data_IF_630123172786
#
_entry.id   IF_630123172786
#
_cell.length_a   1.000
_cell.length_b   1.000
_cell.length_c   1.000
_cell.angle_alpha   90.00
_cell.angle_beta   90.00
_cell.angle_gamma   90.00
#
_symmetry.space_group_name_H-M   'P 1'
#
loop_
_entity.id
_entity.type
_entity.pdbx_description
1 polymer ?
#
# COMPACT_ATOMS: atom_id res chain seq x y z
N UNK A 1 44.44 0.97 35.08
CA UNK A 1 44.29 1.43 33.95
C UNK A 1 43.69 0.88 32.91
N UNK A 2 42.45 -0.25 33.29
CA UNK A 2 41.64 -1.21 32.11
C UNK A 2 40.61 0.01 30.87
N UNK A 3 41.10 -0.12 29.66
CA UNK A 3 40.40 0.39 28.91
C UNK A 3 39.11 -0.54 28.52
N UNK A 4 37.84 -0.08 29.38
CA UNK A 4 36.66 -0.86 28.84
C UNK A 4 36.16 -0.80 27.35
N UNK A 5 35.85 -1.43 26.91
CA UNK A 5 35.83 -1.58 24.95
C UNK A 5 34.31 -1.52 25.25
N UNK A 6 33.50 -0.54 24.84
CA UNK A 6 32.41 0.15 24.86
C UNK A 6 31.75 -0.69 23.77
N UNK A 7 30.91 -2.29 24.02
CA UNK A 7 30.15 -3.27 23.19
C UNK A 7 29.03 -2.50 22.59
N UNK A 8 29.27 -1.92 20.93
CA UNK A 8 28.25 -1.39 20.22
C UNK A 8 27.14 -2.96 20.29
N UNK A 9 25.86 -2.41 20.97
CA UNK A 9 24.96 -2.82 21.24
C UNK A 9 24.36 -2.99 19.34
N UNK A 10 24.05 -4.13 19.16
CA UNK A 10 23.15 -4.54 17.87
C UNK A 10 21.62 -3.41 18.04
N UNK A 11 21.49 -2.96 17.40
CA UNK A 11 20.25 -2.22 17.16
C UNK A 11 19.33 -3.74 17.64
N UNK A 12 18.32 -3.31 19.06
CA UNK A 12 17.24 -4.48 18.74
C UNK A 12 16.67 -4.60 17.19
N UNK A 13 16.32 -6.21 16.95
CA UNK A 13 15.39 -6.24 15.85
C UNK A 13 14.05 -6.29 16.52
N UNK A 14 14.21 -4.91 15.77
CA UNK A 14 12.46 -4.70 15.69
C UNK A 14 12.05 -5.52 15.07
N UNK A 15 10.71 -5.86 15.51
CA UNK A 15 9.87 -6.71 14.91
C UNK A 15 9.20 -5.87 13.44
N UNK A 16 10.16 -5.66 12.76
CA UNK A 16 10.08 -5.62 10.85
C UNK A 16 8.40 -6.07 10.48
N UNK A 17 7.59 -5.22 9.99
CA UNK A 17 6.64 -5.47 9.15
C UNK A 17 6.85 -5.38 8.21
N UNK A 18 5.44 -5.89 7.25
CA UNK A 18 5.76 -6.44 5.26
C UNK A 18 4.64 -6.12 5.19
N UNK A 19 4.60 -6.06 3.91
CA UNK A 19 3.27 -5.70 2.80
C UNK A 19 4.02 -6.29 1.79
N UNK A 20 3.57 -7.57 1.46
CA UNK A 20 3.44 -8.16 0.04
C UNK A 20 2.51 -8.05 -0.71
N UNK A 21 2.54 -7.48 -2.21
CA UNK A 21 1.66 -7.40 -3.33
C UNK A 21 1.92 -7.49 -4.63
N UNK A 22 0.98 -8.04 -5.14
CA UNK A 22 1.16 -8.03 -6.54
C UNK A 22 -0.07 -6.56 -7.00
N UNK A 23 0.47 -6.43 -8.73
CA UNK A 23 -0.18 -5.55 -9.10
C UNK A 23 -0.63 -5.67 -10.44
N UNK A 24 -1.68 -4.97 -10.75
CA UNK A 24 -2.01 -5.35 -12.78
C UNK A 24 -3.42 -4.29 -12.71
N UNK A 25 -3.67 -4.22 -14.58
CA UNK A 25 -3.98 -3.31 -14.98
C UNK A 25 -5.01 -4.10 -15.94
N UNK A 26 -6.08 -3.43 -16.49
CA UNK A 26 -7.16 -3.41 -17.61
C UNK A 26 -8.34 -2.43 -17.81
N UNK A 27 -8.45 -3.04 -18.62
CA UNK A 27 -9.71 -2.32 -19.62
C UNK A 27 -10.76 -2.27 -19.00
N UNK A 28 -11.99 -1.23 -19.33
CA UNK A 28 -12.80 -1.15 -18.78
C UNK A 28 -14.02 -2.65 -19.00
N UNK A 29 -13.80 -2.56 -20.27
CA UNK A 29 -14.49 -3.78 -21.06
C UNK A 29 -13.92 -5.45 -20.36
N UNK A 30 -13.52 -5.64 -19.62
CA UNK A 30 -13.07 -6.88 -19.09
C UNK A 30 -13.50 -6.99 -17.36
N UNK A 31 -13.95 -5.72 -16.99
CA UNK A 31 -13.91 -5.75 -15.53
C UNK A 31 -15.66 -6.74 -15.01
N UNK A 32 -16.48 -7.05 -16.06
CA UNK A 32 -17.66 -8.22 -15.48
C UNK A 32 -16.64 -9.07 -15.51
N UNK A 33 -15.92 -9.86 -16.23
CA UNK A 33 -15.30 -11.28 -16.26
C UNK A 33 -14.40 -10.70 -14.81
N UNK A 34 -13.69 -10.22 -14.58
CA UNK A 34 -12.83 -10.15 -13.38
C UNK A 34 -13.11 -9.95 -12.11
N UNK A 35 -13.93 -8.86 -12.32
CA UNK A 35 -15.03 -8.86 -10.75
C UNK A 35 -15.80 -10.06 -10.27
N UNK A 36 -16.13 -10.78 -11.21
CA UNK A 36 -17.16 -11.84 -11.20
C UNK A 36 -16.03 -13.11 -10.81
N UNK A 37 -15.04 -13.45 -11.60
CA UNK A 37 -14.03 -14.31 -10.81
C UNK A 37 -13.52 -14.08 -9.71
N UNK A 38 -13.11 -12.57 -9.32
CA UNK A 38 -12.46 -12.32 -7.82
C UNK A 38 -14.32 -12.11 -6.82
N UNK A 39 -15.15 -12.54 -6.97
CA UNK A 39 -16.16 -12.30 -5.98
C UNK A 39 -16.52 -13.70 -6.05
N UNK A 40 -16.21 -14.90 -6.50
CA UNK A 40 -16.54 -15.82 -6.74
C UNK A 40 -15.76 -16.45 -5.66
N UNK A 41 -14.14 -16.12 -5.33
CA UNK A 41 -13.33 -16.38 -4.62
C UNK A 41 -12.98 -15.35 -3.60
N UNK A 42 -13.54 -14.78 -2.94
CA UNK A 42 -13.76 -13.57 -1.63
C UNK A 42 -14.22 -14.26 -0.61
N UNK A 43 -14.46 -13.94 0.36
CA UNK A 43 -15.17 -13.96 1.60
C UNK A 43 -15.95 -12.75 1.77
N UNK A 44 -15.76 -11.52 0.83
CA UNK A 44 -16.42 -10.24 1.16
C UNK A 44 -16.30 -10.11 0.01
N UNK A 45 -17.08 -8.76 -0.67
CA UNK A 45 -17.37 -7.43 -1.53
C UNK A 45 -17.84 -6.53 -1.51
N UNK A 46 -17.04 -5.37 -1.65
CA UNK A 46 -17.68 -3.97 -1.17
C UNK A 46 -17.61 -2.79 -2.11
N UNK A 47 -18.12 -2.08 -2.36
CA UNK A 47 -17.58 -0.64 -2.85
C UNK A 47 -16.44 -0.06 -1.69
N UNK A 48 -15.73 0.65 -2.64
CA UNK A 48 -14.57 1.63 -2.13
C UNK A 48 -14.61 2.55 -2.39
N UNK A 49 -14.46 4.14 -1.45
CA UNK A 49 -13.94 5.54 -2.31
C UNK A 49 -13.21 6.22 -1.41
N UNK A 50 -12.37 6.10 -1.63
CA UNK A 50 -10.49 6.21 -0.66
C UNK A 50 -9.89 7.48 -0.81
N UNK A 51 -9.47 8.56 0.07
CA UNK A 51 -8.74 9.33 -0.21
C UNK A 51 -7.54 8.94 0.27
N UNK A 52 -6.90 9.28 -0.71
CA UNK A 52 -5.10 9.20 -0.25
C UNK A 52 -3.85 10.56 -0.31
N UNK A 53 -3.09 10.64 0.34
CA UNK A 53 -2.85 11.98 0.64
C UNK A 53 -0.83 11.44 0.67
N UNK A 54 -0.47 11.88 -0.50
CA UNK A 54 1.14 11.59 0.20
C UNK A 54 2.09 13.10 0.60
N UNK A 55 3.04 12.49 1.66
CA UNK A 55 3.60 13.80 2.01
C UNK A 55 5.29 13.34 2.11
N UNK A 56 5.80 14.41 1.75
CA UNK A 56 7.27 14.36 1.70
C UNK A 56 8.06 15.10 2.85
N UNK A 57 8.93 14.97 3.20
CA UNK A 57 10.02 15.17 4.46
C UNK A 57 9.96 17.04 3.76
N UNK A 58 9.99 17.71 5.22
CA UNK A 58 10.47 19.21 4.40
C UNK A 58 11.72 19.57 4.08
N UNK A 59 12.63 18.42 4.96
CA UNK A 59 13.67 18.50 4.19
C UNK A 59 14.09 17.72 3.29
N UNK A 60 12.95 17.04 2.29
CA UNK A 60 13.65 16.24 1.26
C UNK A 60 14.76 16.44 0.39
N UNK A 61 15.02 17.75 0.05
CA UNK A 61 16.39 18.77 -0.84
C UNK A 61 17.87 18.31 -0.26
N UNK A 62 17.75 18.26 0.70
CA UNK A 62 19.05 18.32 1.71
C UNK A 62 19.20 16.37 1.75
N UNK A 63 17.90 15.86 2.27
CA UNK A 63 18.33 14.16 2.35
C UNK A 63 18.73 13.97 0.78
N UNK A 64 17.96 14.17 -0.66
CA UNK A 64 18.66 13.41 -1.77
C UNK A 64 20.03 14.05 -2.06
N UNK A 65 20.14 15.37 -1.41
CA UNK A 65 21.86 15.85 -1.83
C UNK A 65 22.69 14.90 -1.15
N UNK A 66 22.40 13.93 -0.14
CA UNK A 66 23.21 13.72 1.05
C UNK A 66 22.70 11.33 0.07
N UNK A 67 22.23 11.28 -0.63
CA UNK A 67 22.07 10.54 -1.26
C UNK A 67 21.17 9.60 -0.05
N UNK A 68 20.27 10.25 0.62
CA UNK A 68 19.28 9.31 1.12
C UNK A 68 17.88 9.57 0.64
N UNK A 69 17.16 8.39 0.62
CA UNK A 69 16.38 8.26 0.25
C UNK A 69 14.78 8.40 1.48
N UNK A 70 14.15 9.45 0.69
CA UNK A 70 12.76 10.28 1.78
C UNK A 70 12.11 9.29 2.26
N UNK A 71 12.03 8.87 3.26
CA UNK A 71 10.57 8.25 3.69
C UNK A 71 9.15 9.19 3.41
N UNK A 72 8.63 8.41 2.49
CA UNK A 72 7.34 9.22 2.59
C UNK A 72 6.34 8.26 3.54
N UNK A 73 5.20 10.06 4.01
CA UNK A 73 4.29 9.36 4.63
C UNK A 73 2.92 9.49 4.08
N UNK A 74 2.16 8.77 3.91
CA UNK A 74 0.57 8.27 3.14
C UNK A 74 0.28 8.43 4.40
N UNK A 75 -1.43 9.39 3.84
CA UNK A 75 -2.40 9.02 5.01
C UNK A 75 -3.52 8.71 3.84
N UNK A 76 -4.55 7.55 4.30
CA UNK A 76 -5.89 7.01 3.88
C UNK A 76 -6.60 7.35 4.87
N UNK A 77 -7.97 7.66 3.67
CA UNK A 77 -9.19 7.73 4.81
C UNK A 77 -10.35 6.82 3.87
N UNK A 78 -11.17 6.28 4.09
CA UNK A 78 -12.24 5.84 3.57
C UNK A 78 -13.60 6.85 3.33
N UNK A 79 -13.90 7.09 2.52
CA UNK A 79 -14.74 7.85 2.25
C UNK A 79 -16.33 7.43 2.13
N UNK A 80 -16.75 6.22 1.78
CA UNK A 80 -18.51 5.60 2.03
C UNK A 80 -18.64 5.40 4.09
N UNK A 81 -17.67 5.03 4.65
CA UNK A 81 -17.48 4.77 5.72
C UNK A 81 -18.17 6.60 6.54
N UNK A 82 -19.47 6.59 7.40
CA UNK A 82 -19.21 8.06 7.67
C UNK A 82 -18.73 8.64 8.72
N UNK A 83 -18.00 7.75 9.90
CA UNK A 83 -17.07 8.30 10.97
C UNK A 83 -15.51 7.63 10.10
N UNK A 84 -15.37 7.62 8.83
CA UNK A 84 -14.03 7.14 8.17
C UNK A 84 -12.44 8.05 9.19
N UNK A 85 -12.01 7.08 9.66
CA UNK A 85 -10.70 7.66 10.42
C UNK A 85 -9.61 7.76 9.51
N UNK A 86 -8.66 8.33 9.22
CA UNK A 86 -7.03 8.40 8.78
C UNK A 86 -6.39 7.48 9.30
N UNK A 87 -5.84 6.75 8.79
CA UNK A 87 -4.80 5.58 8.82
C UNK A 87 -3.34 6.43 7.97
N UNK A 88 -2.73 6.93 9.10
CA UNK A 88 -1.00 7.04 8.89
C UNK A 88 -0.38 5.49 8.26
N UNK A 89 0.69 5.96 7.03
CA UNK A 89 1.32 4.72 7.00
C UNK A 89 2.35 5.04 6.27
N UNK A 90 3.43 4.54 6.23
CA UNK A 90 4.54 4.58 5.12
C UNK A 90 5.36 3.15 4.72
N UNK A 91 5.61 3.13 3.55
CA UNK A 91 6.29 1.53 2.70
C UNK A 91 7.49 2.25 2.97
N UNK A 92 8.93 1.27 2.89
CA UNK A 92 9.95 1.68 2.92
C UNK A 92 10.49 0.91 1.17
N UNK A 93 11.84 1.27 1.39
CA UNK A 93 12.01 0.44 0.13
C UNK A 93 11.54 -0.93 -0.26
N UNK A 94 11.59 -1.70 -1.17
CA UNK A 94 11.26 -2.97 -1.51
C UNK A 94 12.28 -3.26 -1.66
N UNK A 95 12.05 -4.90 -0.89
CA UNK A 95 13.32 -5.82 -1.08
C UNK A 95 13.64 -6.20 -2.39
N UNK A 96 14.89 -6.70 -2.37
CA UNK A 96 15.51 -6.85 -3.51
C UNK A 96 14.78 -7.87 -4.50
N UNK A 97 14.83 -7.76 -5.79
CA UNK A 97 14.28 -9.13 -6.93
C UNK A 97 14.94 -10.06 -6.42
N UNK A 98 16.06 -10.40 -6.19
CA UNK A 98 16.96 -11.40 -6.11
C UNK A 98 16.65 -12.43 -5.00
N UNK A 99 15.65 -11.76 -4.12
CA UNK A 99 15.22 -12.33 -3.05
C UNK A 99 13.63 -12.50 -3.13
N UNK A 100 13.04 -11.35 -3.43
CA UNK A 100 11.56 -11.82 -3.93
C UNK A 100 10.95 -11.68 -5.04
N UNK A 101 12.06 -12.48 -6.15
CA UNK A 101 11.57 -12.07 -7.70
C UNK A 101 9.76 -12.09 -8.14
N UNK A 102 8.84 -12.86 -7.63
CA UNK A 102 7.41 -12.88 -7.86
C UNK A 102 6.55 -11.97 -6.81
N UNK A 103 7.02 -11.29 -6.31
CA UNK A 103 6.47 -10.32 -5.36
C UNK A 103 7.04 -9.14 -5.00
N UNK A 104 5.88 -8.10 -4.43
CA UNK A 104 6.86 -6.90 -4.02
C UNK A 104 6.61 -7.09 -2.70
N UNK A 105 7.61 -7.22 -2.30
CA UNK A 105 7.97 -7.32 -0.55
C UNK A 105 8.82 -6.00 0.20
N UNK A 106 7.79 -5.44 1.44
CA UNK A 106 8.46 -4.23 1.25
C UNK A 106 7.95 -4.07 3.05
N UNK A 107 9.06 -3.01 3.49
CA UNK A 107 8.58 -2.75 4.78
C UNK A 107 7.59 -1.42 5.24
N UNK A 108 6.63 -1.96 5.65
CA UNK A 108 5.44 -1.57 5.88
C UNK A 108 4.98 -0.94 7.73
N UNK A 109 5.16 0.25 7.57
CA UNK A 109 4.62 1.12 9.14
C UNK A 109 3.68 1.28 9.35
N UNK A 110 2.75 1.36 9.73
CA UNK A 110 1.54 2.10 10.22
C UNK A 110 0.70 2.29 11.51
N UNK A 111 0.15 4.08 11.62
CA UNK A 111 0.10 4.88 12.88
C UNK A 111 -1.62 4.69 12.30
N UNK A 112 -2.59 4.36 13.64
CA UNK A 112 -3.47 4.92 14.14
C UNK A 112 -3.43 6.25 14.64
N UNK A 113 -4.22 7.34 14.13
CA UNK A 113 -3.90 8.67 14.56
C UNK A 113 -5.38 8.90 15.42
N UNK A 114 -5.50 9.82 16.48
CA UNK A 114 -6.82 9.93 16.69
C UNK A 114 -6.57 11.69 16.99
N UNK A 115 -8.07 12.30 16.67
CA UNK A 115 -7.96 13.29 15.98
C UNK A 115 -7.58 13.71 14.97
N UNK A 116 -6.88 14.95 14.04
CA UNK A 116 -6.17 15.51 13.13
C UNK A 116 -4.97 14.63 12.64
N UNK A 117 -5.48 13.40 12.15
CA UNK A 117 -3.59 13.57 11.35
C UNK A 117 -3.26 13.91 10.54
N UNK A 118 -3.55 14.88 9.79
CA UNK A 118 -3.06 15.79 8.93
C UNK A 118 -2.43 16.99 9.15
N UNK A 119 -3.07 17.62 10.06
CA UNK A 119 -1.79 18.60 10.95
C UNK A 119 -0.92 17.88 11.80
N UNK A 120 -1.12 16.38 12.68
CA UNK A 120 -0.29 15.82 13.31
C UNK A 120 0.77 15.08 11.96
N UNK A 121 0.58 15.23 10.65
CA UNK A 121 1.67 15.10 9.77
C UNK A 121 2.27 16.13 9.61
N UNK A 122 2.04 17.73 9.61
CA UNK A 122 2.72 18.47 9.63
C UNK A 122 3.21 18.79 10.59
N UNK A 123 3.15 18.59 11.75
CA UNK A 123 3.64 18.49 13.30
C UNK A 123 4.71 18.24 13.35
N UNK A 124 5.31 16.54 12.75
CA UNK A 124 5.99 16.04 12.40
C UNK A 124 7.00 16.15 11.12
N UNK A 125 7.34 17.70 10.48
CA UNK A 125 7.48 18.06 9.58
C UNK A 125 7.19 17.47 8.49
N UNK A 126 6.37 17.02 8.15
CA UNK A 126 5.82 16.40 6.96
C UNK A 126 5.02 17.67 6.26
N UNK A 127 5.24 17.46 4.61
CA UNK A 127 4.57 18.72 4.10
C UNK A 127 3.64 17.60 2.47
N UNK A 128 2.56 18.48 2.73
CA UNK A 128 1.67 17.05 1.61
C UNK A 128 2.54 17.58 0.05
N UNK A 129 2.67 16.91 -0.08
CA UNK A 129 2.86 16.19 -1.74
C UNK A 129 1.62 16.31 -2.99
N UNK A 130 1.42 15.33 -2.74
CA UNK A 130 0.34 14.94 -3.35
C UNK A 130 -0.96 14.72 -2.69
N UNK A 131 -2.41 14.32 -3.56
CA UNK A 131 -3.22 13.54 -3.61
C UNK A 131 -4.55 12.85 -4.36
N UNK A 132 -4.75 12.26 -3.91
CA UNK A 132 -5.93 10.93 -4.92
C UNK A 132 -6.79 10.81 -4.57
N UNK A 133 -7.71 10.58 -5.51
CA UNK A 133 -8.77 9.50 -4.92
C UNK A 133 -8.84 8.36 -5.55
N UNK A 134 -9.14 7.18 -4.86
CA UNK A 134 -9.76 5.90 -5.91
C UNK A 134 -11.08 5.49 -5.02
N UNK A 135 -12.05 4.72 -6.51
CA UNK A 135 -13.12 4.49 -6.58
C UNK A 135 -13.09 3.23 -7.67
N UNK A 136 -13.82 2.27 -6.81
CA UNK A 136 -13.97 1.42 -7.09
C UNK A 136 -14.12 0.09 -5.96
N UNK A 137 -13.62 -1.03 -5.76
CA UNK A 137 -14.28 -2.44 -5.21
C UNK A 137 -13.48 -2.88 -4.34
N UNK A 138 -13.63 -3.18 -3.08
CA UNK A 138 -12.37 -4.27 -2.15
C UNK A 138 -12.71 -5.53 -1.91
N UNK A 139 -12.56 -6.47 -1.75
CA UNK A 139 -12.86 -7.75 -1.52
C UNK A 139 -11.42 -8.22 -0.34
N UNK A 140 -11.96 -9.03 0.32
CA UNK A 140 -11.07 -10.00 1.12
C UNK A 140 -11.09 -11.60 0.95
N UNK A 141 -9.84 -12.02 1.11
CA UNK A 141 -9.69 -13.08 0.86
C UNK A 141 -8.82 -13.66 1.78
N UNK A 142 -8.87 -14.49 2.64
CA UNK A 142 -8.37 -14.82 4.05
C UNK A 142 -7.40 -13.39 4.65
N UNK A 143 -6.12 -13.61 4.55
CA UNK A 143 -4.81 -12.48 5.25
C UNK A 143 -5.31 -11.36 3.89
N UNK A 144 -5.42 -11.75 2.99
CA UNK A 144 -4.97 -10.40 1.55
C UNK A 144 -6.59 -9.41 1.90
N UNK A 145 -6.00 -8.38 0.97
CA UNK A 145 -7.46 -7.51 0.36
C UNK A 145 -7.09 -7.38 -0.81
N UNK A 146 -7.98 -7.32 -1.47
CA UNK A 146 -7.88 -6.95 -3.17
C UNK A 146 -8.67 -5.73 -3.30
N UNK A 147 -7.99 -4.71 -4.26
CA UNK A 147 -8.27 -3.48 -4.43
C UNK A 147 -8.47 -3.49 -5.72
N UNK A 148 -9.43 -2.90 -6.59
CA UNK A 148 -9.61 -2.87 -7.94
C UNK A 148 -10.75 -1.47 -8.45
N UNK A 149 -9.71 -0.47 -8.88
CA UNK A 149 -10.03 0.80 -8.79
C UNK A 149 -9.77 1.59 -9.33
N UNK A 150 -10.28 2.37 -9.81
CA UNK A 150 -9.97 4.01 -11.06
C UNK A 150 -9.11 4.95 -9.69
N UNK A 151 -8.24 5.48 -10.48
CA UNK A 151 -7.74 6.84 -10.04
C UNK A 151 -8.93 7.80 -10.20
N UNK A 152 -9.06 8.54 -9.32
CA UNK A 152 -9.80 9.99 -9.73
C UNK A 152 -9.23 11.33 -9.59
N UNK A 153 -9.04 11.95 -10.81
CA UNK A 153 -8.38 13.02 -10.60
C UNK A 153 -9.32 14.23 -9.66
N UNK A 154 -8.16 15.30 -8.79
CA UNK A 154 -8.61 16.09 -7.71
C UNK A 154 -8.81 17.49 -8.58
N UNK A 155 -10.10 18.28 -8.86
CA UNK A 155 -10.65 19.20 -9.07
C UNK A 155 -9.33 20.49 -8.63
N UNK A 156 -8.33 20.97 -8.81
CA UNK A 156 -7.88 22.24 -8.03
C UNK A 156 -8.36 23.39 -7.83
N UNK A 157 -9.84 23.94 -8.08
CA UNK A 157 -10.82 24.58 -7.76
C UNK A 157 -11.41 23.72 -6.52
N UNK A 158 -11.95 23.10 -6.83
CA UNK A 158 -13.21 22.49 -5.52
C UNK A 158 -12.54 21.43 -4.49
N UNK A 159 -11.42 20.73 -5.02
CA UNK A 159 -10.84 19.96 -4.13
C UNK A 159 -11.44 18.80 -3.73
N UNK A 160 -12.67 17.96 -5.15
CA UNK A 160 -12.90 17.21 -5.50
C UNK A 160 -12.67 16.23 -6.31
N UNK A 161 -13.35 14.81 -5.95
CA UNK A 161 -12.54 14.23 -7.04
C UNK A 161 -13.47 14.58 -8.48
N UNK A 162 -12.61 14.06 -9.31
CA UNK A 162 -13.59 14.32 -10.56
C UNK A 162 -13.81 12.65 -11.39
N UNK A 163 -14.99 12.34 -11.76
CA UNK A 163 -14.83 10.86 -12.15
C UNK A 163 -13.76 10.56 -13.45
N UNK A 164 -13.26 9.10 -13.02
CA UNK A 164 -12.38 8.61 -14.34
C UNK A 164 -13.34 8.79 -15.18
N UNK A 165 -12.96 8.61 -16.48
CA UNK A 165 -13.22 8.64 -18.02
C UNK A 165 -13.55 7.38 -17.63
N UNK A 166 -13.94 7.01 -18.94
CA UNK A 166 -13.85 5.40 -19.67
C UNK A 166 -12.66 4.94 -19.91
N UNK A 167 -11.75 5.70 -20.44
CA UNK A 167 -10.37 5.14 -20.96
C UNK A 167 -9.46 5.07 -19.67
N UNK A 168 -9.52 4.90 -18.73
CA UNK A 168 -8.95 4.87 -17.63
C UNK A 168 -8.79 3.53 -17.23
N UNK A 169 -7.73 3.14 -17.54
CA UNK A 169 -7.62 1.98 -16.74
C UNK A 169 -8.03 1.90 -15.58
N UNK A 170 -8.33 0.43 -15.18
CA UNK A 170 -8.58 0.22 -13.94
C UNK A 170 -7.60 -0.81 -13.17
N UNK A 171 -6.87 -0.15 -12.04
CA UNK A 171 -6.17 -0.91 -11.75
C UNK A 171 -6.49 -1.79 -10.34
N UNK A 172 -5.03 -3.00 -9.96
CA UNK A 172 -5.66 -3.72 -9.04
C UNK A 172 -4.49 -4.31 -8.45
N UNK A 173 -4.81 -4.23 -7.25
CA UNK A 173 -3.59 -4.57 -6.04
C UNK A 173 -4.07 -5.77 -4.96
N UNK A 174 -3.36 -6.66 -5.26
CA UNK A 174 -3.16 -7.81 -4.65
C UNK A 174 -2.61 -7.81 -3.25
N UNK A 175 -3.06 -7.62 -1.90
CA UNK A 175 -1.45 -7.30 -0.86
C UNK A 175 -2.21 -7.88 0.61
N UNK A 176 -1.61 -7.94 1.30
CA UNK A 176 -1.14 -8.49 2.54
C UNK A 176 -2.44 -7.39 3.18
N UNK A 177 -3.22 -7.52 3.80
CA UNK A 177 -4.73 -6.30 4.62
C UNK A 177 -4.20 -5.73 5.31
N UNK A 178 -3.27 -6.71 6.59
CA UNK A 178 -2.24 -5.95 7.67
C UNK A 178 -0.88 -6.00 7.32
N UNK A 179 -0.50 -5.21 8.37
CA UNK A 179 0.81 -5.36 8.33
C UNK A 179 1.79 -6.47 8.96
N UNK A 180 2.72 -7.70 7.98
CA UNK A 180 2.66 -8.69 8.52
C UNK A 180 4.27 -9.21 9.16
N UNK A 181 4.57 -10.09 10.35
CA UNK A 181 6.26 -10.07 10.41
C UNK A 181 6.15 -11.59 10.24
N UNK A 182 7.38 -11.86 9.94
CA UNK A 182 7.65 -12.83 9.41
C UNK A 182 8.57 -13.67 11.03
N UNK A 183 7.84 -15.35 11.26
CA UNK A 183 7.94 -15.90 12.33
C UNK A 183 7.93 -16.84 11.83
N UNK A 184 8.79 -17.93 12.88
CA UNK A 184 9.19 -19.48 12.48
C UNK A 184 7.77 -20.04 11.86
N UNK A 185 6.89 -19.60 12.46
CA UNK A 185 5.09 -20.24 12.15
C UNK A 185 4.55 -20.06 10.40
N UNK A 186 5.28 -18.45 10.79
CA UNK A 186 4.36 -17.89 9.24
C UNK A 186 5.31 -16.90 8.81
N UNK A 187 6.20 -18.21 7.80
CA UNK A 187 7.47 -17.16 7.09
C UNK A 187 7.04 -16.45 5.94
N UNK A 188 7.57 -15.30 5.25
CA UNK A 188 7.03 -14.74 4.51
C UNK A 188 6.67 -14.80 3.58
N UNK A 189 7.70 -16.25 2.91
CA UNK A 189 6.79 -17.22 1.94
C UNK A 189 5.34 -17.84 1.85
N UNK A 190 5.32 -17.74 2.91
CA UNK A 190 3.67 -18.01 2.56
C UNK A 190 2.76 -16.88 2.10
N UNK A 191 2.93 -15.85 2.73
CA UNK A 191 2.13 -14.37 2.12
C UNK A 191 2.63 -14.25 0.65
N UNK A 192 3.64 -14.48 0.50
CA UNK A 192 3.83 -14.43 -1.26
C UNK A 192 2.98 -15.86 -1.89
N UNK A 193 3.11 -16.96 -1.15
CA UNK A 193 2.57 -18.20 -2.24
C UNK A 193 0.70 -17.10 -1.78
N UNK A 194 0.46 -17.08 -1.07
CA UNK A 194 -0.80 -16.55 -0.73
C UNK A 194 -1.30 -15.38 -2.47
N UNK A 195 -0.42 -14.57 -2.63
CA UNK A 195 -0.63 -13.38 -3.68
C UNK A 195 -0.26 -14.28 -4.49
N UNK A 196 0.42 -15.18 -4.73
CA UNK A 196 0.61 -15.63 -5.91
C UNK A 196 -0.64 -16.97 -6.27
N UNK A 197 -1.36 -17.37 -5.50
CA UNK A 197 -2.62 -18.18 -5.55
C UNK A 197 -3.80 -17.31 -6.28
N UNK A 198 -3.73 -16.25 -6.00
CA UNK A 198 -4.93 -14.93 -6.66
C UNK A 198 -4.37 -14.80 -8.21
N UNK A 199 -2.78 -15.03 -8.08
CA UNK A 199 -2.20 -14.64 -9.89
C UNK A 199 -2.73 -15.99 -10.67
N UNK A 200 -2.53 -17.21 -9.78
CA UNK A 200 -2.47 -18.62 -10.80
C UNK A 200 -4.32 -18.12 -11.17
N UNK A 201 -5.25 -17.82 -10.23
CA UNK A 201 -6.54 -17.47 -10.37
C UNK A 201 -6.61 -16.59 -11.54
N UNK A 202 -6.32 -15.43 -11.56
CA UNK A 202 -6.80 -14.20 -12.23
C UNK A 202 -6.11 -14.94 -13.75
N UNK A 203 -5.15 -15.79 -14.02
CA UNK A 203 -4.90 -16.81 -15.26
C UNK A 203 -5.01 -16.85 -16.29
N UNK A 204 -5.13 -15.61 -17.61
CA UNK A 204 -5.80 -15.62 -18.52
C UNK A 204 -6.55 -14.42 -19.20
N UNK A 205 -6.78 -13.81 -18.08
CA UNK A 205 -7.48 -12.47 -17.55
C UNK A 205 -7.21 -11.69 -16.96
N UNK A 206 -5.95 -11.64 -16.06
CA UNK A 206 -5.67 -10.15 -15.73
C UNK A 206 -4.48 -10.94 -14.93
N UNK A 207 -3.02 -10.07 -15.59
CA UNK A 207 -1.63 -10.44 -15.15
C UNK A 207 -1.66 -9.51 -14.21
N UNK A 208 -1.03 -10.11 -13.00
CA UNK A 208 -0.76 -9.67 -11.62
C UNK A 208 0.37 -9.94 -11.57
N UNK A 209 1.40 -9.20 -11.75
CA UNK A 209 2.69 -9.08 -11.32
C UNK A 209 3.65 -8.08 -10.20
N UNK A 210 4.94 -8.64 -10.05
CA UNK A 210 5.55 -7.43 -8.90
C UNK A 210 5.57 -6.32 -9.45
N UNK A 211 5.82 -5.17 -8.77
CA UNK A 211 6.25 -4.14 -9.31
C UNK A 211 6.85 -2.91 -7.89
N UNK A 212 8.44 -2.32 -8.58
CA UNK A 212 9.01 -1.47 -7.34
C UNK A 212 8.56 -1.13 -8.03
N UNK A 213 7.40 -0.18 -7.06
CA UNK A 213 6.41 1.38 -6.52
C UNK A 213 7.16 2.02 -4.84
#
# INVERSE_FOLDING_TARGET
MSMRQASRGKPSEGNTTYEIALFGEFFSKDLPAIMNRITLHSESAHQMHTRELVFEPFDVNMQRERGVDPVLLRAKKELLEPDGKWVLYSYLKPESVRVHPDATVRPWATMQVQGDALSFASALGYVRRSQLYKRGYVFRKGPLVIQMFQQEQVDPKTQKPIPASQQTLWEVEVKTATPVTSSKDSPLSQYVDNVLEVQLLMKGLLDLRRQDV
#
